data_IF_050084387780
#
_entry.id   IF_050084387780
#
_cell.length_a   1.000
_cell.length_b   1.000
_cell.length_c   1.000
_cell.angle_alpha   90.00
_cell.angle_beta   90.00
_cell.angle_gamma   90.00
#
_symmetry.space_group_name_H-M   'P 1'
#
loop_
_entity.id
_entity.type
_entity.pdbx_description
1 polymer ?
#
# COMPACT_ATOMS: atom_id res chain seq x y z
N UNK A 1 25.37 35.40 9.52
CA UNK A 1 25.50 34.25 8.44
C UNK A 1 23.76 34.35 7.88
N UNK A 2 23.86 34.41 6.52
CA UNK A 2 22.43 34.51 6.02
C UNK A 2 22.02 33.06 5.86
N UNK A 3 20.85 32.99 5.97
CA UNK A 3 20.09 32.05 6.26
C UNK A 3 20.52 31.60 4.83
N UNK A 4 20.33 31.61 3.52
CA UNK A 4 20.55 30.99 2.66
C UNK A 4 21.79 29.85 2.40
N UNK A 5 22.68 30.49 3.49
CA UNK A 5 24.30 29.74 3.46
C UNK A 5 23.85 28.88 4.83
N UNK A 6 23.29 28.36 5.55
CA UNK A 6 22.90 28.34 6.49
C UNK A 6 22.31 26.93 6.35
N UNK A 7 21.45 27.10 5.38
CA UNK A 7 20.62 26.43 4.62
C UNK A 7 21.47 25.22 3.62
N UNK A 8 22.12 25.63 2.80
CA UNK A 8 23.04 25.23 2.45
C UNK A 8 24.27 24.07 2.93
N UNK A 9 24.86 24.82 3.97
CA UNK A 9 25.50 23.88 4.68
C UNK A 9 24.85 22.72 5.55
N UNK A 10 23.37 22.91 5.38
CA UNK A 10 22.49 22.09 6.01
C UNK A 10 22.14 20.77 4.71
N UNK A 11 22.10 21.20 4.17
CA UNK A 11 21.81 20.26 2.83
C UNK A 11 23.30 19.74 2.21
N UNK A 12 24.37 20.25 1.93
CA UNK A 12 25.28 19.74 1.83
C UNK A 12 25.90 18.28 3.47
N UNK A 13 25.93 18.54 4.17
CA UNK A 13 25.94 17.57 5.03
C UNK A 13 25.36 16.19 4.77
N UNK A 14 26.32 15.37 5.19
CA UNK A 14 26.21 13.79 4.41
C UNK A 14 24.85 13.16 5.09
N UNK A 15 24.81 13.38 6.34
CA UNK A 15 23.47 12.69 6.84
C UNK A 15 22.21 13.10 6.65
N UNK A 16 22.22 14.85 6.44
CA UNK A 16 20.80 15.27 6.09
C UNK A 16 20.66 14.83 4.78
N UNK A 17 21.37 15.04 3.53
CA UNK A 17 21.67 14.43 2.18
C UNK A 17 20.77 13.41 2.29
N UNK A 18 21.79 12.24 3.02
CA UNK A 18 21.18 10.89 3.31
C UNK A 18 19.94 10.48 3.60
N UNK A 19 19.64 11.57 4.98
CA UNK A 19 18.16 10.95 5.15
C UNK A 19 16.97 11.67 4.68
N UNK A 20 17.60 12.71 3.56
CA UNK A 20 16.29 12.97 2.77
C UNK A 20 15.82 12.16 1.26
N UNK A 21 17.32 11.29 1.45
CA UNK A 21 17.31 10.62 0.19
C UNK A 21 16.30 9.03 0.73
N UNK A 22 16.28 8.93 1.84
CA UNK A 22 15.43 7.67 2.62
C UNK A 22 14.09 7.85 2.67
N UNK A 23 13.54 8.89 3.49
CA UNK A 23 12.71 10.32 3.19
C UNK A 23 11.78 10.26 2.02
N UNK A 24 12.20 10.55 1.49
CA UNK A 24 11.62 10.36 -0.83
C UNK A 24 11.89 9.68 -1.29
N UNK A 25 13.10 7.92 -0.48
CA UNK A 25 12.06 6.83 -0.96
C UNK A 25 11.37 5.93 -0.64
N UNK A 26 11.01 6.51 1.05
CA UNK A 26 9.51 5.86 1.69
C UNK A 26 8.56 6.41 1.40
N UNK A 27 8.38 7.92 0.80
CA UNK A 27 7.22 8.71 0.38
C UNK A 27 7.26 8.13 -0.91
N UNK A 28 7.65 7.68 -1.65
CA UNK A 28 7.43 7.16 -3.21
C UNK A 28 7.14 6.05 -3.56
N UNK A 29 7.48 4.88 -2.18
CA UNK A 29 7.22 3.49 -2.42
C UNK A 29 5.33 4.21 -1.45
N UNK A 30 5.20 4.96 -0.52
CA UNK A 30 4.29 4.59 0.15
C UNK A 30 2.80 5.66 -1.33
N UNK A 31 3.84 6.44 -2.02
CA UNK A 31 2.59 7.20 -3.44
C UNK A 31 2.49 5.79 -4.14
N UNK A 32 3.33 4.87 -4.04
CA UNK A 32 3.51 3.68 -5.57
C UNK A 32 2.10 3.10 -4.82
N UNK A 33 2.06 2.72 -3.71
CA UNK A 33 1.05 1.60 -2.85
C UNK A 33 -0.35 2.51 -2.69
N UNK A 34 -0.28 4.34 -2.54
CA UNK A 34 -1.36 4.37 -2.40
C UNK A 34 -1.38 5.65 -3.37
N UNK A 35 -1.42 5.67 -4.44
CA UNK A 35 -1.81 6.31 -5.36
C UNK A 35 -3.07 7.40 -5.33
N UNK A 36 -2.64 8.93 -5.65
CA UNK A 36 -3.75 10.10 -5.51
C UNK A 36 -3.63 10.55 -4.22
N UNK A 37 -3.37 10.18 -3.17
CA UNK A 37 -3.44 11.49 -2.38
C UNK A 37 -2.24 12.90 -2.34
N UNK A 38 -1.66 13.00 -3.14
CA UNK A 38 -0.70 13.81 -3.68
C UNK A 38 0.55 14.38 -2.44
N UNK A 39 0.14 13.53 -1.15
CA UNK A 39 1.08 14.03 -0.22
C UNK A 39 2.46 13.11 -0.53
N UNK A 40 2.25 12.16 -0.03
CA UNK A 40 3.97 11.06 -0.61
C UNK A 40 3.98 11.17 -1.57
N UNK A 41 3.53 11.76 -3.08
CA UNK A 41 4.17 12.11 -3.98
C UNK A 41 4.82 13.40 -3.86
N UNK A 42 4.31 14.65 -3.55
CA UNK A 42 4.86 16.31 -3.09
C UNK A 42 6.17 15.93 -2.44
N UNK A 43 6.52 15.01 -1.50
CA UNK A 43 7.41 14.93 -0.23
C UNK A 43 8.49 13.86 -1.00
N UNK A 44 7.77 12.83 -1.68
CA UNK A 44 8.71 12.35 -2.53
C UNK A 44 9.31 13.24 -3.43
N UNK A 45 8.75 13.54 -4.21
CA UNK A 45 9.74 14.96 -5.25
C UNK A 45 10.47 15.64 -4.72
N UNK A 46 10.06 16.56 -3.74
CA UNK A 46 10.86 17.82 -3.40
C UNK A 46 12.21 16.95 -2.54
N UNK A 47 12.08 15.78 -1.08
CA UNK A 47 13.06 15.16 -0.60
C UNK A 47 13.83 14.61 -1.37
N UNK A 48 13.83 14.06 -2.87
CA UNK A 48 14.66 13.53 -3.70
C UNK A 48 15.08 14.53 -4.12
N UNK A 49 14.91 15.38 -4.74
CA UNK A 49 15.12 16.62 -5.53
C UNK A 49 16.60 17.23 -4.33
N UNK A 50 15.99 17.89 -3.41
CA UNK A 50 17.04 17.93 -2.09
C UNK A 50 17.83 17.09 -1.90
N UNK A 51 17.87 15.63 -1.96
CA UNK A 51 18.89 14.77 -1.71
C UNK A 51 19.76 14.46 -2.70
N UNK A 52 19.08 14.73 -3.80
CA UNK A 52 20.43 14.65 -4.99
C UNK A 52 21.14 15.51 -5.33
N UNK A 53 20.71 16.72 -4.82
CA UNK A 53 21.42 17.95 -5.02
C UNK A 53 21.98 18.26 -3.69
N UNK A 54 22.06 17.89 -2.76
CA UNK A 54 22.93 17.51 -1.57
C UNK A 54 24.09 16.44 -1.59
N UNK A 55 23.73 15.39 -2.51
CA UNK A 55 24.48 13.78 -2.53
C UNK A 55 25.53 14.12 -3.78
N UNK A 56 24.79 15.47 -4.97
CA UNK A 56 25.54 15.90 -5.84
C UNK A 56 27.15 16.59 -5.44
N UNK A 57 27.04 16.92 -3.99
CA UNK A 57 28.14 17.96 -3.54
C UNK A 57 29.45 16.87 -2.87
N UNK A 58 28.47 15.24 -2.90
CA UNK A 58 29.83 14.42 -1.77
C UNK A 58 30.01 13.77 -2.87
N UNK A 59 31.35 12.79 -1.97
CA UNK A 59 31.98 11.86 -3.04
C UNK A 59 31.05 10.86 -2.84
N UNK A 60 30.35 10.63 -3.87
CA UNK A 60 29.09 9.11 -3.72
C UNK A 60 30.06 8.02 -4.28
N UNK A 61 29.75 7.00 -3.20
CA UNK A 61 29.71 5.58 -4.12
C UNK A 61 28.91 5.30 -4.59
N UNK A 62 29.37 4.94 -6.02
CA UNK A 62 28.04 4.02 -6.53
C UNK A 62 27.95 2.80 -6.41
N UNK A 63 28.61 1.89 -6.21
CA UNK A 63 28.62 0.64 -5.51
C UNK A 63 27.29 0.95 -4.50
N UNK A 64 27.63 1.83 -3.31
CA UNK A 64 26.65 2.07 -2.20
C UNK A 64 24.78 2.66 -2.89
N UNK A 65 25.21 3.73 -3.92
CA UNK A 65 23.78 4.06 -4.81
C UNK A 65 23.28 2.69 -5.06
N UNK A 66 24.08 2.14 -6.09
CA UNK A 66 23.39 0.89 -6.40
C UNK A 66 22.66 -0.38 -5.52
N UNK A 67 23.63 -0.10 -4.48
CA UNK A 67 23.30 -1.26 -3.50
C UNK A 67 21.81 -0.80 -2.93
N UNK A 68 21.55 0.29 -2.13
CA UNK A 68 20.37 1.24 -2.16
C UNK A 68 19.35 1.37 -2.86
N UNK A 69 19.92 1.13 -4.34
CA UNK A 69 18.68 0.83 -5.54
C UNK A 69 18.42 -0.26 -5.25
N UNK A 70 18.83 -1.38 -5.36
CA UNK A 70 18.86 -2.96 -5.83
C UNK A 70 17.95 -2.99 -4.19
N UNK A 71 18.39 -2.71 -2.88
CA UNK A 71 17.14 -2.51 -1.46
C UNK A 71 16.09 -2.23 -2.05
N UNK A 72 15.52 -1.45 -2.65
CA UNK A 72 14.95 -0.17 -3.02
C UNK A 72 13.66 -1.46 -3.64
N UNK A 73 14.12 -2.11 -4.59
CA UNK A 73 13.88 -2.94 -5.84
C UNK A 73 12.82 -4.17 -4.90
N UNK A 74 13.85 -4.60 -4.14
CA UNK A 74 13.52 -5.98 -3.52
C UNK A 74 12.65 -5.57 -2.60
N UNK A 75 12.21 -4.24 -1.75
CA UNK A 75 11.18 -4.10 -1.48
C UNK A 75 9.82 -4.11 -1.96
N UNK A 76 9.81 -3.47 -3.04
CA UNK A 76 9.07 -3.49 -4.35
C UNK A 76 8.38 -4.64 -4.37
N UNK A 77 8.97 -5.59 -4.40
CA UNK A 77 9.00 -6.59 -5.11
C UNK A 77 8.44 -7.33 -3.99
N UNK A 78 8.64 -7.14 -2.62
CA UNK A 78 8.00 -8.23 -1.89
C UNK A 78 6.55 -7.64 -1.56
N UNK A 79 5.66 -6.70 -2.00
CA UNK A 79 4.63 -6.09 -1.91
C UNK A 79 3.73 -7.03 -3.18
N UNK A 80 4.43 -7.54 -4.45
CA UNK A 80 4.29 -8.16 -5.66
C UNK A 80 4.22 -9.89 -5.56
N UNK A 81 5.48 -10.54 -4.92
CA UNK A 81 5.65 -11.56 -4.66
C UNK A 81 5.58 -12.46 -3.54
N UNK A 82 5.08 -13.64 -2.85
CA UNK A 82 4.70 -14.14 -1.69
C UNK A 82 6.39 -14.63 -1.41
N UNK A 83 7.03 -13.63 -0.81
CA UNK A 83 8.40 -14.22 -0.71
C UNK A 83 8.76 -14.99 0.74
N UNK A 84 7.50 -14.64 1.68
CA UNK A 84 7.48 -14.83 3.05
C UNK A 84 8.58 -13.70 3.86
N UNK A 85 9.13 -12.53 3.50
CA UNK A 85 10.23 -11.80 4.03
C UNK A 85 11.08 -12.10 3.65
N UNK A 86 11.82 -13.12 2.55
CA UNK A 86 13.16 -13.08 2.22
C UNK A 86 13.55 -12.07 1.30
N UNK A 87 12.75 -11.40 0.23
CA UNK A 87 13.56 -10.13 -0.36
C UNK A 87 13.19 -8.95 1.05
N UNK A 88 12.76 -9.08 1.56
CA UNK A 88 13.12 -8.18 2.82
C UNK A 88 13.78 -7.90 3.62
N UNK A 89 14.58 -8.94 4.02
CA UNK A 89 15.33 -9.56 4.55
C UNK A 89 16.74 -9.11 3.75
N UNK A 90 16.66 -9.69 2.48
CA UNK A 90 17.98 -9.52 1.41
C UNK A 90 17.63 -7.62 1.32
N UNK A 91 16.78 -6.94 0.97
CA UNK A 91 16.53 -5.44 0.98
C UNK A 91 16.81 -4.78 1.91
N UNK A 92 17.02 -5.37 3.29
CA UNK A 92 17.38 -4.46 4.46
C UNK A 92 19.26 -5.06 4.51
N UNK A 93 19.57 -5.96 3.96
CA UNK A 93 21.01 -6.18 4.25
C UNK A 93 21.34 -5.26 3.10
N UNK A 94 21.00 -4.87 1.55
CA UNK A 94 21.96 -4.38 0.83
C UNK A 94 21.74 -3.00 0.78
N UNK A 95 20.60 -2.62 1.14
CA UNK A 95 19.99 -1.32 2.51
C UNK A 95 21.55 -1.02 3.21
N UNK A 96 21.44 -1.45 4.34
CA UNK A 96 22.58 -1.41 5.17
C UNK A 96 23.87 -1.10 4.92
N UNK A 97 23.86 -2.03 4.36
CA UNK A 97 25.81 -2.30 3.23
C UNK A 97 25.67 -1.10 2.50
N UNK A 98 24.57 -0.94 1.54
CA UNK A 98 24.56 0.17 0.18
C UNK A 98 24.59 1.97 1.64
N UNK A 99 24.03 2.15 2.18
CA UNK A 99 24.13 3.23 3.30
C UNK A 99 25.66 3.51 3.86
N UNK A 100 26.60 1.92 4.65
CA UNK A 100 27.72 2.35 5.02
C UNK A 100 28.70 3.04 4.16
N UNK A 101 28.76 2.36 2.52
CA UNK A 101 29.38 2.59 1.12
C UNK A 101 28.88 3.55 0.50
N UNK A 102 27.88 4.58 0.58
CA UNK A 102 27.14 5.84 -0.76
C UNK A 102 28.38 6.43 -0.06
N UNK A 103 28.80 7.04 0.84
CA UNK A 103 29.37 8.24 0.65
C UNK A 103 30.99 7.87 1.69
N UNK A 104 31.64 8.14 0.57
CA UNK A 104 33.18 8.41 1.12
C UNK A 104 34.04 9.21 1.71
N UNK A 105 34.43 8.79 3.31
CA UNK A 105 34.64 10.12 4.23
C UNK A 105 36.68 10.20 3.31
N UNK A 106 36.10 12.00 3.60
CA UNK A 106 37.15 12.26 3.21
C UNK A 106 37.97 13.23 4.06
N UNK A 107 39.51 13.96 3.92
CA UNK A 107 40.35 14.65 5.07
C UNK A 107 39.08 15.79 4.94
N UNK A 108 38.21 16.26 4.36
CA UNK A 108 37.53 17.89 4.66
C UNK A 108 36.04 17.66 4.73
N UNK A 109 35.42 15.90 4.66
CA UNK A 109 33.83 15.82 4.78
C UNK A 109 34.09 14.49 5.62
N UNK A 110 33.16 14.32 7.19
CA UNK A 110 32.99 13.32 7.48
C UNK A 110 32.60 12.13 6.13
N UNK A 111 32.41 10.67 6.52
CA UNK A 111 31.59 10.02 5.78
C UNK A 111 30.09 9.79 6.82
N UNK A 112 28.74 9.37 6.33
CA UNK A 112 28.19 8.52 6.95
C UNK A 112 28.51 8.01 8.61
N UNK A 113 27.57 8.87 9.37
CA UNK A 113 27.09 8.38 10.59
C UNK A 113 26.63 6.80 10.88
N UNK A 114 27.62 6.13 11.42
CA UNK A 114 27.58 5.01 11.26
C UNK A 114 25.70 4.64 13.03
N UNK A 115 25.43 5.59 13.67
CA UNK A 115 24.24 6.02 14.26
C UNK A 115 23.41 6.00 13.13
N UNK A 116 23.19 7.15 12.83
CA UNK A 116 22.45 7.69 11.07
C UNK A 116 22.13 6.28 10.63
N UNK A 117 23.34 5.60 10.12
CA UNK A 117 22.97 4.56 9.11
C UNK A 117 21.47 3.33 9.92
N UNK A 118 22.20 3.09 11.35
CA UNK A 118 21.58 1.70 11.86
C UNK A 118 20.67 2.15 12.43
N UNK A 119 20.34 3.43 12.73
CA UNK A 119 18.88 4.11 13.21
C UNK A 119 18.00 4.15 11.80
N UNK A 120 18.62 4.86 10.54
CA UNK A 120 18.06 4.43 9.08
C UNK A 120 17.12 3.28 8.89
N UNK A 121 18.66 2.29 9.33
CA UNK A 121 17.83 0.75 8.60
C UNK A 121 16.73 -0.27 9.77
N UNK A 122 17.12 0.40 10.86
CA UNK A 122 16.42 -0.14 12.06
C UNK A 122 14.70 0.64 11.72
N UNK A 123 14.61 1.94 11.26
CA UNK A 123 13.17 2.86 10.85
C UNK A 123 13.05 2.35 9.79
N UNK A 124 14.01 1.61 8.62
CA UNK A 124 13.34 0.83 7.26
C UNK A 124 12.45 -0.33 7.81
N UNK A 125 13.36 -1.07 8.45
CA UNK A 125 12.75 -2.52 8.69
C UNK A 125 10.99 -2.15 9.37
N UNK A 126 11.17 -1.09 10.59
CA UNK A 126 10.25 -1.05 11.23
C UNK A 126 8.71 -0.16 10.08
N UNK A 127 9.17 0.54 8.89
CA UNK A 127 8.25 0.89 8.16
C UNK A 127 8.11 -0.19 7.35
N UNK A 128 8.50 -0.97 7.04
CA UNK A 128 8.10 -2.33 6.09
C UNK A 128 7.68 -3.33 6.76
N UNK A 129 8.05 -3.43 8.27
CA UNK A 129 7.19 -4.07 8.90
C UNK A 129 5.65 -3.72 8.89
N UNK A 130 5.70 -2.48 9.19
CA UNK A 130 4.51 -2.08 9.17
C UNK A 130 3.37 -1.86 7.93
N UNK A 131 4.23 -1.60 6.89
CA UNK A 131 3.60 -1.52 5.39
C UNK A 131 3.13 -3.09 5.09
N UNK A 132 4.20 -3.87 5.26
CA UNK A 132 3.56 -5.57 4.90
C UNK A 132 2.36 -5.97 6.04
N UNK A 133 2.40 -5.78 7.24
CA UNK A 133 0.88 -6.10 7.86
C UNK A 133 -0.30 -5.30 7.77
N UNK A 134 -0.24 -3.76 7.43
CA UNK A 134 -1.41 -3.12 6.80
C UNK A 134 -1.76 -3.63 5.26
N UNK A 135 -0.70 -4.76 4.34
CA UNK A 135 -0.78 -5.30 3.13
C UNK A 135 -2.08 -6.28 2.84
N UNK A 136 -0.87 -7.13 4.12
CA UNK A 136 -1.73 -8.69 4.40
C UNK A 136 -3.05 -8.28 5.15
N UNK A 137 -3.29 -7.45 5.97
CA UNK A 137 -4.56 -7.49 6.39
C UNK A 137 -5.70 -6.63 5.75
N UNK A 138 -5.14 -5.48 4.34
CA UNK A 138 -6.18 -5.10 3.50
C UNK A 138 -6.89 -6.45 2.74
N UNK A 139 -5.59 -7.75 2.00
CA UNK A 139 -5.62 -8.54 1.27
C UNK A 139 -6.46 -9.89 2.48
N UNK A 140 -6.46 -9.54 3.95
CA UNK A 140 -7.09 -10.79 4.29
C UNK A 140 -8.72 -10.38 4.35
N UNK A 141 -9.41 -9.24 4.37
CA UNK A 141 -10.47 -9.14 4.37
C UNK A 141 -11.26 -9.95 3.81
N UNK A 142 -12.00 -10.88 4.07
CA UNK A 142 -12.64 -11.69 3.63
C UNK A 142 -14.02 -10.63 2.64
N UNK A 143 -14.07 -11.06 1.39
CA UNK A 143 -14.86 -10.55 0.74
C UNK A 143 -16.63 -11.02 1.17
N UNK A 144 -16.46 -11.64 2.25
CA UNK A 144 -17.66 -11.87 3.37
C UNK A 144 -18.47 -10.45 4.13
N UNK A 145 -17.56 -9.43 4.14
CA UNK A 145 -18.53 -8.49 4.23
C UNK A 145 -19.06 -7.17 3.29
N UNK A 146 -18.94 -8.01 2.32
CA UNK A 146 -19.86 -7.17 1.37
C UNK A 146 -21.05 -6.89 2.14
N UNK A 147 -21.93 -5.82 1.39
CA UNK A 147 -23.24 -5.63 1.93
C UNK A 147 -24.15 -5.76 1.78
N UNK A 148 -23.83 -6.91 1.01
CA UNK A 148 -24.72 -8.01 0.21
C UNK A 148 -25.23 -9.39 1.59
N UNK A 149 -23.93 -9.69 2.65
CA UNK A 149 -24.92 -10.34 3.23
C UNK A 149 -25.87 -9.42 4.33
N UNK A 150 -26.15 -8.22 4.12
CA UNK A 150 -27.15 -7.37 4.97
C UNK A 150 -28.34 -8.07 4.47
N UNK A 151 -28.22 -8.38 3.21
CA UNK A 151 -29.70 -8.43 2.24
C UNK A 151 -30.34 -10.17 2.44
N UNK A 152 -29.59 -11.14 3.17
CA UNK A 152 -30.18 -12.54 3.87
C UNK A 152 -31.06 -12.23 5.26
N UNK A 153 -32.09 -12.78 4.62
CA UNK A 153 -33.41 -12.34 5.64
C UNK A 153 -34.15 -10.84 5.16
N UNK A 154 -33.32 -10.52 4.68
CA UNK A 154 -34.45 -9.01 3.92
C UNK A 154 -35.60 -9.29 2.99
N UNK A 155 -36.69 -8.88 3.05
CA UNK A 155 -37.97 -8.94 2.70
C UNK A 155 -37.55 -8.25 0.98
N UNK A 156 -38.37 -9.07 -0.06
CA UNK A 156 -38.23 -7.87 -1.28
C UNK A 156 -39.77 -8.21 -2.23
N UNK A 157 -39.66 -7.48 -3.53
CA UNK A 157 -40.37 -7.93 -4.29
C UNK A 157 -40.02 -8.23 -5.72
N UNK A 158 -40.67 -9.57 -6.21
CA UNK A 158 -40.69 -10.29 -7.47
C UNK A 158 -40.58 -9.19 -8.66
N UNK A 159 -39.82 -8.40 -9.82
CA UNK A 159 -40.52 -7.74 -10.51
C UNK A 159 -40.53 -8.42 -12.02
N UNK A 160 -39.62 -9.44 -12.23
CA UNK A 160 -39.56 -10.22 -13.48
C UNK A 160 -40.10 -11.46 -13.01
N UNK A 161 -40.79 -12.41 -13.99
CA UNK A 161 -41.03 -14.14 -13.50
C UNK A 161 -39.45 -14.45 -12.76
N UNK A 162 -39.32 -15.46 -12.26
CA UNK A 162 -38.46 -16.33 -11.45
C UNK A 162 -38.69 -17.68 -12.38
N UNK A 163 -38.28 -18.20 -12.83
CA UNK A 163 -38.15 -19.47 -13.76
C UNK A 163 -37.05 -19.98 -14.48
N UNK A 164 -36.06 -20.37 -13.87
CA UNK A 164 -35.49 -20.49 -12.51
C UNK A 164 -34.98 -18.93 -12.12
N UNK A 165 -34.57 -18.35 -13.19
CA UNK A 165 -33.95 -16.99 -12.67
C UNK A 165 -34.73 -16.16 -13.46
N UNK A 166 -34.92 -14.63 -12.32
CA UNK A 166 -35.61 -13.72 -12.98
C UNK A 166 -35.02 -12.32 -11.86
N UNK A 167 -35.70 -11.32 -11.58
CA UNK A 167 -35.40 -9.92 -11.51
C UNK A 167 -36.02 -9.68 -9.83
N UNK A 168 -35.71 -9.62 -8.57
CA UNK A 168 -36.08 -8.98 -7.04
C UNK A 168 -35.66 -8.00 -7.18
N UNK A 169 -36.44 -7.29 -6.59
CA UNK A 169 -36.01 -6.12 -5.63
C UNK A 169 -36.11 -6.04 -4.30
N UNK A 170 -34.94 -5.87 -3.74
CA UNK A 170 -34.41 -6.01 -2.52
C UNK A 170 -34.05 -4.29 -1.86
N UNK A 171 -34.00 -3.93 -0.52
CA UNK A 171 -34.16 -2.40 -0.09
C UNK A 171 -33.95 -1.69 -1.62
N UNK A 172 -35.05 -1.43 -1.99
CA UNK A 172 -34.56 -0.20 -3.29
C UNK A 172 -33.46 -0.47 -4.45
N UNK A 173 -32.69 -1.57 -4.28
CA UNK A 173 -32.22 -2.02 -5.47
C UNK A 173 -32.25 -3.02 -6.46
N UNK A 174 -31.85 -3.31 -7.68
CA UNK A 174 -32.77 -4.69 -8.10
C UNK A 174 -31.86 -5.64 -8.57
N UNK A 175 -31.93 -7.04 -7.96
CA UNK A 175 -30.88 -8.21 -8.26
C UNK A 175 -32.03 -9.31 -8.58
N UNK A 176 -30.45 -10.06 -9.71
CA UNK A 176 -30.71 -11.20 -10.53
C UNK A 176 -31.34 -12.04 -9.14
N UNK A 177 -31.99 -12.92 -9.06
CA UNK A 177 -33.05 -13.91 -8.24
C UNK A 177 -32.70 -15.40 -8.44
N UNK A 178 -32.75 -16.38 -7.85
CA UNK A 178 -33.10 -17.86 -8.82
C UNK A 178 -33.66 -18.41 -7.03
N UNK A 179 -34.98 -18.66 -7.58
CA UNK A 179 -36.14 -19.58 -6.72
C UNK A 179 -35.85 -20.74 -7.17
N UNK A 180 -36.47 -21.99 -6.07
CA UNK A 180 -36.81 -23.34 -6.19
C UNK A 180 -37.97 -23.60 -7.01
N UNK A 181 -38.89 -22.65 -7.08
CA UNK A 181 -40.43 -22.66 -7.21
C UNK A 181 -40.39 -21.63 -8.08
N UNK A 182 -41.13 -21.40 -9.03
CA UNK A 182 -41.94 -20.45 -10.17
C UNK A 182 -42.13 -19.63 -8.83
N UNK A 183 -42.03 -18.12 -9.34
CA UNK A 183 -42.62 -16.91 -8.66
C UNK A 183 -42.71 -15.47 -9.49
N UNK A 184 -44.17 -15.14 -9.35
CA UNK A 184 -44.95 -14.47 -10.25
C UNK A 184 -44.35 -13.19 -9.96
N UNK A 185 -44.35 -12.03 -10.96
CA UNK A 185 -44.02 -10.73 -10.38
C UNK A 185 -45.28 -10.05 -9.65
N UNK A 186 -44.70 -9.47 -8.31
CA UNK A 186 -45.31 -8.79 -7.05
C UNK A 186 -45.46 -9.53 -6.32
N UNK A 187 -45.38 -10.69 -6.19
CA UNK A 187 -44.96 -11.59 -4.88
C UNK A 187 -44.28 -11.15 -4.24
N UNK A 188 -44.24 -11.32 -2.99
CA UNK A 188 -43.45 -11.09 -1.63
C UNK A 188 -42.28 -11.95 -1.01
N UNK A 189 -41.27 -11.96 -1.32
CA UNK A 189 -40.04 -12.99 -1.09
C UNK A 189 -39.05 -12.41 0.24
N UNK A 190 -38.19 -13.46 0.70
CA UNK A 190 -37.03 -13.23 1.77
C UNK A 190 -36.07 -13.75 0.85
N UNK A 191 -34.96 -13.13 1.06
CA UNK A 191 -33.70 -13.95 0.78
C UNK A 191 -32.82 -14.69 1.38
N UNK A 192 -32.61 -15.76 0.95
CA UNK A 192 -32.33 -17.16 2.06
C UNK A 192 -31.00 -17.05 1.85
N UNK A 193 -30.37 -16.89 0.66
CA UNK A 193 -28.81 -17.17 0.56
C UNK A 193 -28.01 -16.26 -0.61
N UNK A 194 -26.77 -15.97 -0.36
CA UNK A 194 -26.22 -15.03 -1.73
C UNK A 194 -25.40 -16.14 -2.49
N UNK A 195 -25.89 -16.12 -3.43
CA UNK A 195 -24.67 -17.15 -4.39
C UNK A 195 -24.05 -16.28 -5.41
N UNK A 196 -23.07 -15.75 -5.15
CA UNK A 196 -21.97 -14.91 -6.17
C UNK A 196 -22.88 -13.24 -6.01
N UNK A 197 -23.18 -13.12 -7.37
CA UNK A 197 -24.04 -12.04 -7.75
C UNK A 197 -25.64 -12.08 -7.58
N UNK A 198 -25.90 -13.32 -7.46
CA UNK A 198 -27.50 -13.74 -7.74
C UNK A 198 -27.71 -14.17 -6.36
N UNK A 199 -29.06 -13.56 -5.77
CA UNK A 199 -29.90 -13.83 -4.66
C UNK A 199 -30.58 -15.13 -4.50
N UNK A 200 -30.64 -15.79 -4.05
CA UNK A 200 -31.50 -17.34 -3.51
C UNK A 200 -32.63 -16.50 -2.88
N UNK A 201 -33.92 -16.93 -3.22
CA UNK A 201 -35.30 -15.87 -2.45
C UNK A 201 -36.02 -17.23 -3.10
N UNK A 202 -36.54 -16.79 -1.74
CA UNK A 202 -37.83 -17.94 -1.11
C UNK A 202 -39.56 -16.99 -1.21
N UNK A 203 -40.41 -17.74 -1.40
CA UNK A 203 -41.57 -17.06 -1.18
C UNK A 203 -42.29 -16.47 0.38
N UNK A 204 -42.41 -15.41 0.84
CA UNK A 204 -42.30 -15.29 1.81
C UNK A 204 -43.88 -15.55 2.76
N UNK A 205 -43.32 -16.08 4.07
CA UNK A 205 -44.87 -16.28 4.26
C UNK A 205 -46.01 -15.34 5.19
N UNK A 206 -47.23 -15.32 4.89
CA UNK A 206 -48.06 -13.93 5.40
C UNK A 206 -47.83 -14.12 6.42
N UNK A 207 -47.28 -13.36 7.20
CA UNK A 207 -47.74 -12.97 8.89
C UNK A 207 -49.17 -12.92 9.09
#
# INVERSE_FOLDING_TARGET
MDIAQSLWQLLINPNVAYLLLIIGLWSAITAFIMPGTGLPEAIAAVSLVLAITGLAQLQVNLIGAVMIALAFVLFVLEFKVVSHGALTAGGVVSFALGSIFLVRPTETQPGLSLWVVGLATLATLGFFGVAMRAAVRTHRQPIFSSPQRRLIGARGVVKQLISPVGTVQVKSELWSAVADEPLEAGEHVVVTAIEGLKLRVARAKPS
#
